data_IF_363935124514
#
_entry.id   IF_363935124514
#
_cell.length_a   1.000
_cell.length_b   1.000
_cell.length_c   1.000
_cell.angle_alpha   90.00
_cell.angle_beta   90.00
_cell.angle_gamma   90.00
#
_symmetry.space_group_name_H-M   'P 1'
#
loop_
_entity.id
_entity.type
_entity.pdbx_description
1 polymer ?
#
# COMPACT_ATOMS: atom_id res chain seq x y z
N UNK A 1 0.33 -7.23 -31.25
CA UNK A 1 -0.02 -8.27 -29.84
C UNK A 1 0.11 -7.03 -28.65
N UNK A 2 -1.44 -7.31 -27.83
CA UNK A 2 -1.50 -6.22 -26.58
C UNK A 2 -2.57 -5.75 -25.94
N UNK A 3 -3.93 -6.48 -26.12
CA UNK A 3 -4.95 -5.69 -25.24
C UNK A 3 -4.96 -6.31 -23.86
N UNK A 4 -5.50 -5.26 -23.18
CA UNK A 4 -5.28 -4.58 -21.61
C UNK A 4 -6.55 -5.21 -21.48
N UNK A 5 -6.40 -6.17 -20.78
CA UNK A 5 -7.88 -6.92 -19.94
C UNK A 5 -7.98 -6.59 -18.88
N UNK A 6 -8.65 -6.03 -18.40
CA UNK A 6 -9.86 -5.92 -17.40
C UNK A 6 -9.77 -6.65 -16.31
N UNK A 7 -9.20 -5.98 -15.18
CA UNK A 7 -8.86 -6.32 -14.01
C UNK A 7 -10.25 -6.76 -13.10
N UNK A 8 -10.76 -7.52 -13.66
CA UNK A 8 -12.10 -8.09 -12.54
C UNK A 8 -11.39 -8.62 -11.33
N UNK A 9 -11.61 -7.49 -10.10
CA UNK A 9 -11.51 -7.85 -8.71
C UNK A 9 -12.32 -9.17 -8.24
N UNK A 10 -11.61 -10.42 -8.56
CA UNK A 10 -12.48 -11.54 -7.79
C UNK A 10 -11.64 -11.19 -6.48
N UNK A 11 -12.53 -11.82 -5.18
CA UNK A 11 -12.79 -11.66 -3.94
C UNK A 11 -11.31 -12.13 -3.32
N UNK A 12 -10.38 -12.79 -3.58
CA UNK A 12 -9.01 -13.04 -3.11
C UNK A 12 -8.44 -12.58 -4.13
N UNK A 13 -8.34 -11.40 -4.83
CA UNK A 13 -7.37 -10.37 -4.97
C UNK A 13 -7.31 -9.30 -4.23
N UNK A 14 -7.60 -9.10 -3.18
CA UNK A 14 -7.32 -7.61 -2.29
C UNK A 14 -5.98 -6.97 -2.66
N UNK A 15 -5.89 -5.96 -3.04
CA UNK A 15 -4.58 -5.16 -3.69
C UNK A 15 -3.93 -5.24 -1.83
N UNK A 16 -2.58 -6.09 -1.95
CA UNK A 16 -1.70 -6.05 -1.16
C UNK A 16 -0.98 -5.10 -1.65
N UNK A 17 -0.29 -3.78 -0.68
CA UNK A 17 0.32 -3.10 -1.19
C UNK A 17 1.71 -3.01 -0.43
N UNK A 18 2.99 -2.86 -0.90
CA UNK A 18 3.96 -3.07 -0.07
C UNK A 18 4.10 -1.65 0.83
N UNK A 19 4.37 -1.60 1.77
CA UNK A 19 4.70 -0.20 3.13
C UNK A 19 6.39 0.39 2.02
N UNK A 20 5.94 1.51 1.55
CA UNK A 20 7.29 2.50 1.23
C UNK A 20 8.32 2.25 2.24
N UNK A 21 8.29 2.16 3.34
CA UNK A 21 9.38 2.84 4.47
C UNK A 21 9.70 1.33 5.11
N UNK A 22 8.86 0.18 5.07
CA UNK A 22 9.03 -0.71 6.21
C UNK A 22 9.42 -2.20 5.05
N UNK A 23 9.10 -1.74 3.54
CA UNK A 23 8.68 -3.32 3.01
C UNK A 23 8.08 -4.18 3.15
N UNK A 24 7.20 -4.22 4.55
CA UNK A 24 6.24 -5.17 4.99
C UNK A 24 4.82 -4.96 3.64
N UNK A 25 4.50 -6.10 3.36
CA UNK A 25 2.90 -6.65 2.87
C UNK A 25 1.79 -5.67 3.85
N UNK A 26 1.08 -5.09 3.00
CA UNK A 26 -0.11 -4.15 3.43
C UNK A 26 -1.02 -5.23 2.66
N UNK A 27 -1.92 -5.60 3.94
CA UNK A 27 -3.36 -6.13 3.24
C UNK A 27 -4.59 -5.26 3.33
N UNK A 28 -5.33 -5.38 2.27
CA UNK A 28 -6.40 -4.46 2.48
C UNK A 28 -7.35 -4.31 3.56
N UNK A 29 -7.50 -3.16 3.70
CA UNK A 29 -8.62 -3.14 5.04
C UNK A 29 -9.49 -2.60 5.10
N UNK A 30 -11.11 -3.12 5.40
CA UNK A 30 -12.10 -1.74 5.07
C UNK A 30 -12.36 -1.19 5.53
N UNK A 31 -11.19 -0.46 6.67
CA UNK A 31 -10.85 1.38 7.23
C UNK A 31 -10.56 2.14 6.23
N UNK A 32 -9.80 1.13 5.24
CA UNK A 32 -8.72 2.03 4.05
C UNK A 32 -9.73 2.20 2.82
N UNK A 33 -10.73 1.88 3.00
CA UNK A 33 -11.45 1.30 1.23
C UNK A 33 -11.25 3.46 0.72
N UNK A 34 -11.78 4.02 1.93
CA UNK A 34 -12.18 5.75 1.40
C UNK A 34 -10.10 6.27 1.06
N UNK A 35 -9.47 5.35 1.49
CA UNK A 35 -8.00 6.57 1.62
C UNK A 35 -7.20 5.76 1.07
N UNK A 36 -7.69 4.30 0.38
CA UNK A 36 -6.48 3.50 -0.12
C UNK A 36 -5.38 3.79 -0.96
N UNK A 37 -5.85 4.90 -1.78
CA UNK A 37 -5.34 5.37 -2.65
C UNK A 37 -4.08 6.32 -2.06
N UNK A 38 -4.08 6.97 -1.05
CA UNK A 38 -3.33 7.96 -0.61
C UNK A 38 -3.04 7.17 0.92
N UNK A 39 -3.25 5.61 1.21
CA UNK A 39 -2.33 4.83 1.74
C UNK A 39 -0.82 4.25 1.50
N UNK A 40 0.08 4.56 1.74
CA UNK A 40 1.55 4.26 1.36
C UNK A 40 2.69 3.45 2.33
N UNK A 41 1.79 3.79 3.22
CA UNK A 41 2.23 3.34 5.00
C UNK A 41 2.02 2.30 5.79
N UNK A 42 2.16 0.85 6.39
CA UNK A 42 1.27 0.01 6.80
C UNK A 42 0.75 0.54 8.40
N UNK A 43 1.41 1.56 9.08
CA UNK A 43 1.30 2.52 9.90
C UNK A 43 1.15 3.79 10.28
N UNK A 44 0.78 4.74 10.95
CA UNK A 44 1.06 5.57 11.06
C UNK A 44 2.46 6.81 11.62
N UNK A 45 3.11 5.43 12.48
CA UNK A 45 4.82 5.44 12.81
C UNK A 45 5.35 5.37 11.35
N UNK A 46 5.21 4.44 10.26
CA UNK A 46 5.99 4.16 8.94
C UNK A 46 5.50 5.94 7.99
N UNK A 47 4.13 6.41 7.95
CA UNK A 47 3.84 7.73 7.58
C UNK A 47 4.32 8.93 8.44
N UNK A 48 4.50 9.10 9.52
CA UNK A 48 5.83 10.01 9.90
C UNK A 48 7.22 9.75 10.22
N UNK A 49 7.41 8.40 9.97
CA UNK A 49 8.78 8.20 9.67
C UNK A 49 9.73 8.78 8.19
N UNK A 50 8.68 8.14 7.13
CA UNK A 50 9.18 8.41 6.11
C UNK A 50 9.87 10.14 5.87
N UNK A 51 8.98 10.70 6.67
CA UNK A 51 9.61 12.50 6.58
C UNK A 51 10.26 13.15 7.27
N UNK A 52 11.31 11.61 8.47
CA UNK A 52 12.43 11.67 9.13
C UNK A 52 13.40 10.36 8.66
N UNK A 53 13.72 10.27 7.64
CA UNK A 53 14.43 9.41 6.91
C UNK A 53 15.77 10.78 6.58
N UNK A 54 16.15 11.60 7.20
CA UNK A 54 17.85 11.05 7.07
C UNK A 54 17.97 9.52 7.31
N UNK A 55 19.05 8.96 6.55
CA UNK A 55 19.52 7.80 6.53
C UNK A 55 20.06 7.68 7.93
N UNK A 56 19.71 6.47 8.34
CA UNK A 56 20.14 6.21 9.43
C UNK A 56 21.76 5.42 9.19
N UNK A 57 22.60 6.11 10.31
CA UNK A 57 23.69 5.12 10.18
C UNK A 57 24.41 3.80 9.44
#
# INVERSE_FOLDING_TARGET
MKADAEKKYKKGNLPVKICQQCGRPMEWRKAWAKNWNEVKYCSDRCRAGSKRTSPHS
#
